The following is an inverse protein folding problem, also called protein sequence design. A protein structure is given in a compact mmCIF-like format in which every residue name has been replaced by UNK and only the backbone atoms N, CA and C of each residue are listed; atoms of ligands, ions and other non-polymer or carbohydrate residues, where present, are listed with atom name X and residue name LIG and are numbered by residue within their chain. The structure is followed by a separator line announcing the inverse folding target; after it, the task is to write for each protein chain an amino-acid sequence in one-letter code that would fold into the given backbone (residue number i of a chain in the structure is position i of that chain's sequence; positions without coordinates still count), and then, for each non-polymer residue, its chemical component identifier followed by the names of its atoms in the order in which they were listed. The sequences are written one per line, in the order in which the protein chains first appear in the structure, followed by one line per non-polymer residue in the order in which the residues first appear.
data_IF_676157181150
#
_entry.id   IF_676157181150
#
_cell.length_a   1.000
_cell.length_b   1.000
_cell.length_c   1.000
_cell.angle_alpha   90.00
_cell.angle_beta   90.00
_cell.angle_gamma   90.00
#
_symmetry.space_group_name_H-M   'P 1'
#
loop_
_entity.id
_entity.type
_entity.pdbx_description
1 polymer ?
#
# COMPACT_ATOMS: atom_id res chain seq x y z
N UNK A 1 16.01 -4.63 24.80
CA UNK A 1 15.62 -5.41 23.74
C UNK A 1 13.95 -6.49 24.47
N UNK A 2 13.15 -6.39 25.22
CA UNK A 2 12.34 -7.26 25.46
C UNK A 2 11.15 -6.38 25.08
N UNK A 3 10.51 -6.46 23.84
CA UNK A 3 8.95 -6.32 23.61
C UNK A 3 8.44 -7.46 23.61
N UNK A 4 7.60 -7.27 24.68
CA UNK A 4 6.26 -8.50 24.92
C UNK A 4 5.55 -8.96 23.59
N UNK A 5 5.56 -8.38 22.29
CA UNK A 5 4.76 -8.44 21.48
C UNK A 5 4.27 -7.16 20.83
N UNK A 6 4.14 -7.19 19.33
CA UNK A 6 3.57 -5.57 18.73
C UNK A 6 2.45 -5.54 18.90
N UNK A 7 2.12 -4.08 19.70
CA UNK A 7 1.11 -3.51 20.53
C UNK A 7 1.17 -2.76 19.34
N UNK A 8 0.12 -1.93 18.48
CA UNK A 8 0.29 -0.67 17.90
C UNK A 8 -0.25 0.44 18.03
N UNK A 9 0.80 1.94 18.31
CA UNK A 9 0.40 3.07 18.39
C UNK A 9 -0.90 3.18 18.84
N UNK A 10 -1.76 3.97 19.48
CA UNK A 10 -2.92 4.73 18.91
C UNK A 10 -3.04 5.58 17.37
N UNK A 11 -1.76 5.76 17.29
CA UNK A 11 -1.87 7.40 16.66
C UNK A 11 -0.78 7.33 15.50
N UNK A 12 -0.11 6.15 15.98
CA UNK A 12 1.63 6.35 15.01
C UNK A 12 1.91 4.43 14.50
N UNK A 13 1.76 4.24 13.13
CA UNK A 13 2.11 2.86 12.51
C UNK A 13 3.07 2.21 13.03
N UNK A 14 3.83 2.50 14.23
CA UNK A 14 4.98 1.97 14.93
C UNK A 14 4.44 1.20 16.58
N UNK A 15 4.92 0.33 17.05
CA UNK A 15 5.06 -0.21 18.41
C UNK A 15 5.31 0.81 19.54
N UNK A 16 4.29 0.66 20.67
CA UNK A 16 4.26 1.11 22.10
C UNK A 16 5.40 1.25 22.61
N UNK A 17 5.93 -0.09 22.16
CA UNK A 17 7.03 -0.60 22.90
C UNK A 17 8.40 -0.36 22.58
N UNK A 18 8.77 -0.68 21.33
CA UNK A 18 10.22 -0.73 20.52
C UNK A 18 10.01 0.32 19.51
N UNK A 19 9.06 1.14 19.40
CA UNK A 19 8.95 2.16 18.35
C UNK A 19 9.33 1.56 16.80
N UNK A 20 9.59 0.67 16.61
CA UNK A 20 9.76 0.16 15.78
C UNK A 20 8.66 -0.09 14.48
N UNK A 21 8.70 0.29 13.11
CA UNK A 21 7.28 -0.08 12.61
C UNK A 21 7.05 -1.56 12.50
N UNK A 22 5.92 -1.69 12.10
CA UNK A 22 5.38 -3.15 11.63
C UNK A 22 6.03 -4.22 11.30
N UNK A 23 6.67 -3.01 9.88
CA UNK A 23 7.83 -4.44 9.12
C UNK A 23 8.66 -4.73 10.00
N UNK A 24 9.73 -4.17 10.19
CA UNK A 24 10.09 -4.00 11.60
C UNK A 24 10.49 -4.95 12.62
N UNK A 25 9.47 -4.72 13.00
CA UNK A 25 8.86 -5.82 14.37
C UNK A 25 9.23 -7.08 14.30
N UNK A 26 8.57 -7.74 12.86
CA UNK A 26 8.43 -8.72 12.86
C UNK A 26 9.27 -9.44 11.14
N UNK A 27 10.85 -8.62 11.15
CA UNK A 27 11.57 -9.44 10.96
C UNK A 27 11.82 -10.82 10.72
N UNK A 28 10.86 -11.66 10.87
CA UNK A 28 11.08 -12.83 9.72
C UNK A 28 11.37 -12.67 8.64
N UNK A 29 12.23 -13.35 8.16
CA UNK A 29 12.95 -13.29 6.38
C UNK A 29 11.34 -13.55 5.60
N UNK A 30 10.82 -12.64 4.60
CA UNK A 30 10.17 -13.36 3.87
C UNK A 30 10.79 -14.25 3.29
N UNK A 31 9.62 -15.23 3.38
CA UNK A 31 9.98 -16.68 2.92
C UNK A 31 10.54 -16.57 1.57
N UNK A 32 12.20 -17.06 1.10
CA UNK A 32 12.50 -16.87 0.23
C UNK A 32 11.76 -17.28 -1.12
N UNK A 33 10.96 -17.84 -1.38
CA UNK A 33 9.88 -17.99 -2.56
C UNK A 33 9.39 -16.80 -3.07
N UNK A 34 9.07 -15.84 -2.14
CA UNK A 34 7.95 -14.35 -2.55
C UNK A 34 9.41 -13.06 -3.33
N UNK A 35 10.76 -13.29 -2.29
CA UNK A 35 11.76 -13.07 -3.27
C UNK A 35 11.84 -13.22 -4.64
N UNK A 36 12.03 -14.81 -4.81
CA UNK A 36 12.61 -14.92 -6.17
C UNK A 36 11.20 -14.88 -6.85
N UNK A 37 9.75 -14.86 -6.52
CA UNK A 37 8.81 -15.02 -7.39
C UNK A 37 9.04 -13.38 -7.87
N UNK A 38 9.29 -12.26 -6.73
CA UNK A 38 9.42 -10.79 -7.24
C UNK A 38 10.81 -10.89 -8.42
N UNK A 39 11.73 -11.26 -7.96
CA UNK A 39 12.64 -10.97 -9.06
C UNK A 39 12.17 -11.30 -10.48
N UNK A 40 11.93 -12.56 -10.63
CA UNK A 40 11.02 -13.28 -11.65
C UNK A 40 10.11 -12.13 -12.65
N UNK A 41 9.75 -11.72 -11.69
CA UNK A 41 9.10 -10.61 -12.51
C UNK A 41 9.03 -9.45 -12.92
N UNK A 42 10.48 -9.45 -12.47
CA UNK A 42 11.35 -8.01 -12.59
C UNK A 42 11.80 -8.74 -14.41
N UNK A 43 12.40 -9.61 -14.36
CA UNK A 43 13.08 -10.17 -15.45
C UNK A 43 12.25 -10.53 -16.21
N UNK A 44 10.95 -10.98 -16.38
CA UNK A 44 9.86 -11.27 -17.57
C UNK A 44 9.87 -9.48 -18.36
N UNK A 45 9.37 -8.84 -16.92
CA UNK A 45 9.28 -7.32 -17.36
C UNK A 45 9.93 -6.85 -18.66
N UNK A 46 11.29 -6.87 -18.08
CA UNK A 46 12.36 -6.44 -19.16
C UNK A 46 12.54 -6.93 -20.83
N UNK A 47 11.22 -8.19 -20.43
CA UNK A 47 11.52 -8.68 -22.12
C UNK A 47 10.71 -8.40 -23.30
N UNK A 48 9.49 -7.82 -22.49
CA UNK A 48 8.04 -7.28 -23.68
C UNK A 48 7.95 -5.59 -23.52
N UNK A 49 9.17 -4.88 -23.46
CA UNK A 49 8.96 -3.71 -23.59
C UNK A 49 9.58 -3.42 -25.19
N UNK A 50 9.32 -4.20 -26.24
CA UNK A 50 9.43 -3.95 -27.53
C UNK A 50 8.28 -3.66 -28.80
N UNK A 51 7.47 -2.42 -28.45
CA UNK A 51 6.32 -1.94 -29.33
C UNK A 51 6.02 -0.78 -28.79
N UNK A 52 6.37 0.35 -29.68
CA UNK A 52 6.14 1.61 -29.78
C UNK A 52 4.76 1.31 -30.45
N UNK A 53 3.36 1.48 -30.20
CA UNK A 53 2.31 2.18 -30.80
C UNK A 53 1.18 1.63 -29.70
N UNK A 54 0.62 2.62 -29.00
CA UNK A 54 -1.12 2.15 -28.81
C UNK A 54 -1.12 3.64 -27.80
N UNK A 55 -2.49 4.33 -29.10
CA UNK A 55 -2.64 5.87 -27.84
C UNK A 55 -3.94 5.51 -27.31
N UNK A 56 -4.12 4.92 -26.31
CA UNK A 56 -4.70 4.80 -24.83
C UNK A 56 -4.58 5.30 -24.18
N UNK A 57 -5.19 6.53 -23.36
CA UNK A 57 -4.93 6.78 -22.31
C UNK A 57 -5.32 5.54 -20.83
N UNK A 58 -4.24 4.73 -20.99
CA UNK A 58 -4.57 3.94 -19.60
C UNK A 58 -5.12 4.51 -18.54
N UNK A 59 -5.76 5.59 -18.36
CA UNK A 59 -5.99 5.95 -17.15
C UNK A 59 -7.89 6.13 -17.50
N UNK A 60 -8.66 5.74 -18.70
CA UNK A 60 -9.94 6.15 -18.95
C UNK A 60 -10.73 4.88 -18.65
N UNK A 61 -10.22 4.04 -17.54
CA UNK A 61 -10.78 2.90 -17.66
C UNK A 61 -10.59 2.63 -16.10
N UNK A 62 -9.96 3.40 -15.16
CA UNK A 62 -9.39 2.94 -14.06
C UNK A 62 -9.83 4.47 -13.04
N UNK A 63 -10.31 4.43 -11.96
CA UNK A 63 -10.32 5.38 -10.87
C UNK A 63 -9.86 5.89 -9.99
N UNK A 64 -8.69 4.79 -10.12
CA UNK A 64 -7.12 5.24 -9.33
C UNK A 64 -5.95 4.59 -9.95
N UNK A 65 -4.89 5.35 -10.26
CA UNK A 65 -3.51 3.93 -10.78
C UNK A 65 -2.58 4.57 -9.26
N UNK A 66 -1.58 3.91 -9.10
CA UNK A 66 -0.38 3.95 -8.01
C UNK A 66 0.77 5.02 -8.59
N UNK A 67 0.66 5.78 -7.79
CA UNK A 67 1.53 7.06 -8.31
C UNK A 67 3.02 6.23 -8.67
N UNK A 68 3.62 6.92 -9.49
CA UNK A 68 5.36 6.63 -9.96
C UNK A 68 5.02 5.61 -11.00
N UNK A 69 3.77 4.77 -11.56
CA UNK A 69 4.53 3.66 -12.49
C UNK A 69 4.02 4.87 -14.08
N UNK A 70 4.53 4.37 -15.05
CA UNK A 70 4.08 4.72 -16.55
C UNK A 70 3.07 4.29 -17.06
N UNK A 71 2.18 5.06 -17.68
CA UNK A 71 1.18 4.42 -18.38
C UNK A 71 0.89 3.33 -19.09
N UNK A 72 2.27 2.56 -19.54
CA UNK A 72 2.43 1.32 -20.05
C UNK A 72 2.42 0.52 -18.75
N UNK A 73 2.96 0.30 -17.65
CA UNK A 73 2.70 -0.68 -16.41
C UNK A 73 1.67 -0.28 -15.70
N UNK A 74 0.38 0.42 -16.02
CA UNK A 74 -0.40 0.41 -15.25
C UNK A 74 -1.19 -0.91 -15.37
N UNK A 75 -1.73 -1.12 -16.62
CA UNK A 75 -1.94 -2.70 -17.08
C UNK A 75 -1.43 -4.22 -16.10
N UNK A 76 -0.33 -3.75 -15.88
CA UNK A 76 0.69 -5.18 -15.83
C UNK A 76 0.85 -4.94 -14.10
N UNK A 77 0.73 -3.89 -13.51
CA UNK A 77 -0.17 -3.62 -11.69
C UNK A 77 -1.01 -4.24 -11.63
N UNK A 78 -2.17 -3.91 -12.35
CA UNK A 78 -3.10 -4.49 -12.30
C UNK A 78 -3.76 -6.29 -12.60
N UNK A 79 -3.09 -6.33 -14.23
CA UNK A 79 -3.20 -8.03 -13.66
C UNK A 79 -2.48 -8.84 -12.68
N UNK A 80 -1.55 -8.48 -12.06
CA UNK A 80 -1.32 -8.79 -10.59
C UNK A 80 -2.59 -8.91 -9.43
N UNK A 81 -3.57 -8.34 -9.62
CA UNK A 81 -4.24 -8.11 -8.70
C UNK A 81 -5.65 -8.95 -8.87
N UNK A 82 -6.53 -9.76 -8.05
CA UNK A 82 -7.90 -10.46 -8.22
C UNK A 82 -8.83 -9.57 -9.02
N UNK A 83 -9.72 -9.73 -10.25
CA UNK A 83 -10.51 -8.94 -10.95
C UNK A 83 -11.20 -7.97 -10.05
N UNK A 84 -12.19 -8.35 -8.96
CA UNK A 84 -12.73 -8.31 -8.43
C UNK A 84 -12.17 -7.06 -7.52
N UNK A 85 -10.87 -6.70 -7.73
CA UNK A 85 -10.14 -5.75 -6.88
C UNK A 85 -9.80 -4.75 -7.45
N UNK A 86 -9.45 -4.30 -8.99
CA UNK A 86 -8.93 -3.59 -9.49
C UNK A 86 -10.11 -2.33 -9.93
N UNK A 87 -9.53 -1.57 -9.67
CA UNK A 87 -10.13 -0.24 -9.39
C UNK A 87 -10.69 0.47 -10.46
N UNK A 88 -11.92 -0.26 -11.29
CA UNK A 88 -12.03 0.00 -12.17
C UNK A 88 -13.43 1.51 -11.96
N UNK A 89 -14.06 2.19 -12.84
CA UNK A 89 -14.83 3.21 -12.93
C UNK A 89 -15.91 2.25 -12.54
N UNK A 90 -16.62 2.77 -11.45
CA UNK A 90 -18.25 2.36 -11.02
C UNK A 90 -18.07 1.07 -10.54
N UNK A 91 -16.94 0.10 -10.19
CA UNK A 91 -16.54 -1.16 -10.50
C UNK A 91 -16.84 -1.82 -8.91
N UNK A 92 -16.93 -2.85 -8.53
CA UNK A 92 -16.70 -3.26 -7.18
C UNK A 92 -15.15 -2.95 -6.48
N UNK A 93 -14.36 -3.06 -7.14
CA UNK A 93 -12.84 -2.78 -7.03
C UNK A 93 -12.46 -0.99 -6.45
N UNK A 94 -13.45 -0.74 -7.49
CA UNK A 94 -13.35 0.74 -6.79
C UNK A 94 -13.63 1.24 -5.72
N UNK A 95 -15.01 0.18 -5.24
CA UNK A 95 -15.53 0.47 -3.57
C UNK A 95 -14.51 -0.07 -2.89
N UNK A 96 -13.60 -1.64 -3.34
CA UNK A 96 -12.88 -2.02 -2.47
C UNK A 96 -11.76 -0.85 -2.20
N UNK A 97 -11.38 -0.37 -3.28
CA UNK A 97 -10.12 1.00 -3.41
C UNK A 97 -10.47 1.49 -1.87
N UNK A 98 -11.71 1.92 -1.83
CA UNK A 98 -12.38 3.42 -0.99
C UNK A 98 -12.17 2.72 0.45
N UNK A 99 -12.44 1.15 0.22
CA UNK A 99 -13.15 0.91 1.79
C UNK A 99 -11.38 0.39 2.22
N UNK A 100 -10.24 0.37 1.77
CA UNK A 100 -9.41 0.06 2.03
C UNK A 100 -8.45 1.18 2.20
N UNK A 101 -8.55 2.12 1.68
CA UNK A 101 -8.02 3.61 2.01
C UNK A 101 -8.52 4.28 3.22
N UNK A 102 -10.34 4.14 3.40
CA UNK A 102 -10.63 4.62 4.88
C UNK A 102 -10.23 3.63 6.13
N UNK A 103 -9.87 2.31 5.79
CA UNK A 103 -8.97 1.47 6.72
C UNK A 103 -7.78 1.63 6.97
N UNK A 104 -7.10 2.51 6.12
CA UNK A 104 -5.56 2.99 5.95
C UNK A 104 -4.99 3.86 6.96
N UNK A 105 -6.24 4.99 6.49
CA UNK A 105 -6.42 6.22 6.94
C UNK A 105 -7.66 6.66 7.73
N UNK A 106 -7.32 5.92 9.02
CA UNK A 106 -8.79 6.20 10.14
C UNK A 106 -8.86 7.65 9.94
N UNK A 107 -9.96 8.27 10.48
CA UNK A 107 -10.35 9.55 10.87
C UNK A 107 -9.40 10.38 11.87
N UNK A 108 -8.78 9.91 12.81
CA UNK A 108 -7.75 9.96 13.52
C UNK A 108 -6.46 10.89 12.80
N UNK A 109 -6.09 10.52 11.59
CA UNK A 109 -5.27 10.75 10.98
C UNK A 109 -4.82 12.28 10.32
N UNK A 110 -6.56 12.48 9.83
CA UNK A 110 -6.61 13.87 9.73
C UNK A 110 -7.67 14.88 10.19
N UNK A 111 -8.55 14.38 12.02
CA UNK A 111 -9.15 14.99 12.52
C UNK A 111 -8.61 14.77 14.24
N UNK A 112 -7.91 15.83 14.82
CA UNK A 112 -6.90 15.67 15.40
C UNK A 112 -7.83 15.57 17.57
N UNK A 113 -9.11 16.05 16.91
CA UNK A 113 -10.27 15.91 18.29
C UNK A 113 -10.31 14.51 18.50
N UNK A 114 -10.06 13.60 17.64
CA UNK A 114 -10.74 12.27 18.42
C UNK A 114 -9.07 11.28 18.68
N UNK A 115 -7.90 12.45 18.77
CA UNK A 115 -7.27 12.35 19.32
C UNK A 115 -6.77 12.46 20.80
N UNK A 116 -7.99 11.68 21.72
CA UNK A 116 -8.19 11.57 23.27
C UNK A 116 -7.20 11.10 23.77
N UNK A 117 -5.68 10.82 23.54
CA UNK A 117 -5.25 9.87 24.83
C UNK A 117 -3.48 10.06 24.02
N UNK A 118 -2.98 11.21 23.47
CA UNK A 118 -2.13 11.53 23.04
C UNK A 118 -1.37 12.66 24.13
N UNK A 119 -0.23 12.17 24.69
CA UNK A 119 0.68 13.33 25.55
C UNK A 119 1.37 14.86 25.01
N UNK A 120 1.43 14.95 25.37
CA UNK A 120 2.07 16.61 24.83
C UNK A 120 3.26 16.62 23.98
N UNK A 121 4.22 15.63 24.42
CA UNK A 121 5.59 15.99 23.24
C UNK A 121 4.47 14.95 21.93
N UNK A 122 3.71 14.31 21.94
CA UNK A 122 3.00 13.44 20.66
C UNK A 122 2.22 14.55 20.27
N UNK A 123 1.26 15.14 20.81
CA UNK A 123 0.61 16.48 20.24
C UNK A 123 1.89 17.52 19.48
N UNK A 124 2.84 17.37 19.66
CA UNK A 124 3.55 18.57 19.11
C UNK A 124 4.68 17.63 17.41
N UNK A 125 4.66 16.29 17.69
CA UNK A 125 5.01 15.74 16.67
C UNK A 125 4.13 15.63 15.16
N UNK A 126 2.56 15.75 15.41
CA UNK A 126 1.77 16.05 14.53
C UNK A 126 1.68 17.01 13.57
#
# INVERSE_FOLDING_TARGET
NQCPGFRVHGWRKICVYCKCVREEHAVRSVPGQLEKMMTKLVSDFQRHSISDDDSGCASEEYSWVPPGLKPEQVYQYFSCLPEDRVPYVNSPGERYRVKQLLHQLPTHDSEPHYCNSLDEEERKER
#
